data_IF_920455062486
#
_entry.id   IF_920455062486
#
_cell.length_a   1.000
_cell.length_b   1.000
_cell.length_c   1.000
_cell.angle_alpha   90.00
_cell.angle_beta   90.00
_cell.angle_gamma   90.00
#
_symmetry.space_group_name_H-M   'P 1'
#
loop_
_entity.id
_entity.type
_entity.pdbx_description
1 polymer ?
#
# COMPACT_ATOMS: atom_id res chain seq x y z
N UNK A 1 -3.43 -31.72 -8.21
CA UNK A 1 -2.19 -32.30 -7.93
C UNK A 1 -1.81 -31.95 -6.54
N UNK A 2 -1.05 -33.09 -6.21
CA UNK A 2 -0.51 -33.41 -5.17
C UNK A 2 0.76 -31.81 -5.23
N UNK A 3 0.48 -31.59 -3.85
CA UNK A 3 1.43 -29.84 -3.22
C UNK A 3 2.61 -30.59 -2.72
N UNK A 4 3.47 -31.06 -3.34
CA UNK A 4 4.74 -31.70 -2.97
C UNK A 4 5.15 -30.65 -1.39
N UNK A 5 5.18 -31.33 -0.13
CA UNK A 5 5.60 -30.68 0.96
C UNK A 5 7.52 -30.19 0.66
N UNK A 6 7.54 -28.74 0.80
CA UNK A 6 9.05 -28.44 0.81
C UNK A 6 9.50 -28.17 2.47
N UNK A 7 10.73 -28.63 2.66
CA UNK A 7 11.20 -28.68 3.70
C UNK A 7 11.61 -27.35 4.06
N UNK A 8 11.78 -26.71 2.87
CA UNK A 8 12.41 -25.24 3.12
C UNK A 8 10.99 -24.25 3.11
N UNK A 9 9.97 -24.68 3.14
CA UNK A 9 8.70 -23.64 3.26
C UNK A 9 8.73 -22.97 4.83
N UNK A 10 8.45 -22.28 5.24
CA UNK A 10 8.28 -21.72 6.43
C UNK A 10 6.55 -21.35 6.58
N UNK A 11 5.84 -21.86 7.15
CA UNK A 11 4.21 -21.69 7.61
C UNK A 11 3.96 -20.98 8.40
N UNK A 12 5.53 -19.93 9.03
CA UNK A 12 5.02 -18.66 9.39
C UNK A 12 4.93 -17.37 8.59
N UNK A 13 5.62 -17.97 7.69
CA UNK A 13 5.25 -16.48 6.59
C UNK A 13 4.62 -17.02 6.01
N UNK A 14 3.12 -15.46 5.89
CA UNK A 14 2.21 -15.45 5.00
C UNK A 14 1.36 -16.31 5.12
N UNK A 15 0.34 -16.36 6.19
CA UNK A 15 -1.00 -17.20 6.66
C UNK A 15 -1.95 -16.02 6.04
N UNK A 16 -2.74 -15.26 5.18
CA UNK A 16 -3.74 -15.08 5.22
C UNK A 16 -3.69 -13.48 5.01
N UNK A 17 -3.91 -13.56 3.81
CA UNK A 17 -4.78 -12.51 3.15
C UNK A 17 -5.95 -12.08 3.67
N UNK A 18 -6.05 -10.46 4.00
CA UNK A 18 -7.51 -9.97 4.09
C UNK A 18 -8.58 -9.72 3.03
N UNK A 19 -9.41 -10.10 2.91
CA UNK A 19 -10.19 -9.90 1.70
C UNK A 19 -10.94 -8.61 2.06
N UNK A 20 -10.43 -7.74 1.36
CA UNK A 20 -11.07 -6.22 1.68
C UNK A 20 -12.50 -6.11 1.32
N UNK A 21 -13.28 -6.89 0.50
CA UNK A 21 -14.09 -7.14 -0.55
C UNK A 21 -15.59 -7.15 0.61
N UNK A 22 -14.97 -8.50 1.76
CA UNK A 22 -15.94 -8.90 2.61
C UNK A 22 -16.05 -7.92 3.92
N UNK A 23 -15.03 -7.26 4.25
CA UNK A 23 -14.77 -6.16 4.82
C UNK A 23 -15.70 -5.08 5.42
N UNK A 24 -16.69 -5.00 6.39
CA UNK A 24 -17.64 -3.59 6.33
C UNK A 24 -16.78 -2.40 6.04
N UNK A 25 -17.55 -1.45 5.68
CA UNK A 25 -17.36 0.08 5.83
C UNK A 25 -17.54 0.27 7.16
N UNK A 26 -16.96 1.15 7.89
CA UNK A 26 -16.94 1.75 9.02
C UNK A 26 -16.85 3.59 8.81
N UNK A 27 -17.96 4.13 9.09
CA UNK A 27 -17.73 5.72 9.64
C UNK A 27 -16.75 5.52 10.13
N UNK A 28 -15.97 7.32 9.80
CA UNK A 28 -14.98 7.72 11.18
C UNK A 28 -15.68 9.09 11.44
N UNK A 29 -15.40 9.38 12.63
CA UNK A 29 -16.17 10.33 13.01
C UNK A 29 -15.80 12.25 13.12
N UNK A 30 -14.73 11.45 12.12
CA UNK A 30 -13.53 12.57 11.89
C UNK A 30 -13.84 13.68 10.79
N UNK A 31 -14.47 12.84 9.80
CA UNK A 31 -15.21 13.97 8.61
C UNK A 31 -16.38 12.91 7.66
N UNK A 32 -17.32 13.39 7.72
CA UNK A 32 -18.73 13.38 7.29
C UNK A 32 -18.21 12.93 5.58
N UNK A 33 -19.16 11.25 5.28
CA UNK A 33 -18.58 10.67 4.32
C UNK A 33 -17.53 9.62 4.12
N UNK A 34 -16.67 10.22 5.11
CA UNK A 34 -15.11 9.43 5.64
C UNK A 34 -15.51 7.87 6.44
N UNK A 35 -15.36 6.89 5.37
CA UNK A 35 -15.31 5.32 5.87
C UNK A 35 -14.15 4.58 5.57
N UNK A 36 -13.81 3.73 6.98
CA UNK A 36 -12.13 2.64 6.21
C UNK A 36 -12.94 1.26 6.71
N UNK A 37 -11.93 0.65 6.33
CA UNK A 37 -11.87 -0.65 5.75
C UNK A 37 -10.43 -0.95 6.65
N UNK A 38 -9.96 -1.45 7.94
CA UNK A 38 -8.81 -1.52 8.97
C UNK A 38 -8.55 -2.45 8.31
N UNK A 39 -7.11 -2.44 7.99
CA UNK A 39 -5.86 -3.56 7.79
C UNK A 39 -5.31 -4.36 8.66
N UNK A 40 -4.81 -2.59 9.54
CA UNK A 40 -3.12 -2.99 10.19
C UNK A 40 -3.74 -1.55 11.05
N UNK A 41 -3.01 -1.48 12.12
CA UNK A 41 -3.04 -0.61 13.01
C UNK A 41 -1.37 -0.70 14.32
N UNK A 42 -0.23 -0.49 14.19
CA UNK A 42 0.95 -0.44 14.36
C UNK A 42 0.73 0.28 16.02
N UNK A 43 1.05 -0.65 17.20
CA UNK A 43 0.81 0.03 18.24
C UNK A 43 2.25 0.65 18.82
N UNK A 44 3.25 0.11 18.10
CA UNK A 44 4.89 0.59 18.45
C UNK A 44 4.93 1.53 17.78
N UNK A 45 4.82 2.16 16.58
CA UNK A 45 5.25 2.97 15.27
C UNK A 45 3.62 3.92 15.29
N UNK A 46 2.75 3.61 15.27
CA UNK A 46 1.47 4.26 14.66
C UNK A 46 1.27 4.46 13.05
N UNK A 47 1.78 3.57 12.96
CA UNK A 47 1.76 2.99 11.20
C UNK A 47 0.25 2.75 11.21
N UNK A 48 -0.74 2.66 10.36
CA UNK A 48 -1.72 2.23 10.15
C UNK A 48 -2.05 2.14 8.60
N UNK A 49 -2.50 1.51 8.44
CA UNK A 49 -3.31 0.63 6.90
C UNK A 49 -4.64 0.80 7.20
N UNK A 50 -5.26 1.06 5.89
CA UNK A 50 -6.60 1.20 5.58
C UNK A 50 -7.03 1.30 4.16
N UNK A 51 -8.65 0.87 3.86
CA UNK A 51 -8.60 0.75 2.69
C UNK A 51 -10.22 2.25 3.18
N UNK A 52 -9.56 3.62 2.60
CA UNK A 52 -10.45 4.48 2.50
C UNK A 52 -11.32 4.74 2.05
N UNK A 53 -12.86 5.19 2.13
CA UNK A 53 -13.53 5.61 1.32
C UNK A 53 -13.97 7.13 1.68
N UNK A 54 -13.96 8.03 0.69
CA UNK A 54 -14.80 9.02 0.57
C UNK A 54 -16.19 8.90 -0.22
N UNK A 55 -17.01 9.37 0.55
CA UNK A 55 -18.60 9.14 -0.28
C UNK A 55 -18.56 10.75 -1.40
N UNK A 56 -19.19 10.05 -2.80
CA UNK A 56 -19.61 11.21 -3.59
C UNK A 56 -20.25 12.49 -2.65
N UNK A 57 -20.21 13.43 -3.55
CA UNK A 57 -20.38 14.56 -2.96
C UNK A 57 -19.73 15.28 -1.65
N UNK A 58 -19.35 14.21 -1.12
CA UNK A 58 -18.52 15.04 0.33
C UNK A 58 -16.40 15.50 -0.30
N UNK A 59 -16.51 16.41 0.38
CA UNK A 59 -15.34 17.19 0.85
C UNK A 59 -14.57 16.54 1.83
N UNK A 60 -13.36 16.59 1.44
CA UNK A 60 -12.21 16.23 2.58
C UNK A 60 -12.28 17.18 3.36
N UNK A 61 -12.13 17.50 4.65
CA UNK A 61 -12.05 19.02 5.76
C UNK A 61 -10.30 19.03 5.51
N UNK A 62 -10.55 20.00 5.63
CA UNK A 62 -8.67 20.31 6.06
C UNK A 62 -7.30 19.42 6.93
N UNK A 63 -6.97 19.15 6.68
CA UNK A 63 -6.26 18.04 7.49
C UNK A 63 -4.39 18.91 7.52
N UNK A 64 -4.01 18.26 8.45
CA UNK A 64 -2.71 18.22 8.58
C UNK A 64 -1.87 16.74 9.18
N UNK A 65 -1.16 16.18 7.75
CA UNK A 65 -0.70 14.93 7.99
C UNK A 65 0.81 14.84 8.91
N UNK A 66 0.46 14.47 10.40
CA UNK A 66 1.75 14.72 11.36
C UNK A 66 2.90 13.62 10.75
N UNK A 67 2.27 12.49 10.31
CA UNK A 67 3.17 11.92 9.80
C UNK A 67 2.74 12.00 8.05
N UNK A 68 3.88 11.10 7.62
CA UNK A 68 3.25 10.97 6.08
C UNK A 68 2.40 9.76 5.59
N UNK A 69 1.76 10.13 4.26
CA UNK A 69 1.58 9.23 4.07
C UNK A 69 1.10 8.79 2.59
N UNK A 70 1.24 7.31 2.50
CA UNK A 70 1.39 6.93 1.07
C UNK A 70 -0.10 6.33 0.62
N UNK A 71 -0.86 6.83 -0.75
CA UNK A 71 -2.27 6.60 -0.96
C UNK A 71 -2.28 5.85 -2.41
N UNK A 72 -2.81 4.97 -2.73
CA UNK A 72 -3.38 4.30 -4.47
C UNK A 72 -5.12 4.40 -4.56
N UNK A 73 -5.22 5.44 -5.36
CA UNK A 73 -6.47 5.67 -5.82
C UNK A 73 -7.26 4.25 -6.69
N UNK A 74 -7.90 3.52 -5.62
CA UNK A 74 -8.33 2.22 -6.51
C UNK A 74 -9.40 2.26 -7.17
N UNK A 75 -10.30 2.80 -6.47
CA UNK A 75 -11.75 3.32 -8.04
C UNK A 75 -12.52 4.82 -7.60
N UNK A 76 -13.16 5.48 -8.22
CA UNK A 76 -13.54 6.78 -8.28
C UNK A 76 -12.69 7.53 -8.99
N UNK A 77 -12.99 8.71 -8.50
CA UNK A 77 -11.95 10.26 -8.54
C UNK A 77 -11.95 11.04 -7.75
N UNK A 78 -10.56 11.98 -7.03
CA UNK A 78 -10.63 12.88 -5.65
C UNK A 78 -10.41 13.95 -7.63
N UNK A 79 -10.75 14.92 -6.92
CA UNK A 79 -10.47 16.56 -7.47
C UNK A 79 -9.98 17.35 -6.20
N UNK A 80 -9.18 18.14 -6.24
CA UNK A 80 -8.22 18.79 -5.42
C UNK A 80 -8.44 20.40 -6.36
N UNK A 81 -8.17 21.58 -5.76
CA UNK A 81 -8.63 22.69 -5.84
C UNK A 81 -7.46 23.64 -4.66
N UNK A 82 -6.45 22.98 -3.86
CA UNK A 82 -6.18 23.82 -2.95
C UNK A 82 -4.77 23.81 -2.62
N UNK A 83 -3.85 24.48 -1.97
CA UNK A 83 -2.36 25.11 -1.67
C UNK A 83 -1.54 23.66 -2.76
N UNK A 84 -1.53 24.29 -4.16
CA UNK A 84 -0.42 23.90 -4.78
C UNK A 84 -0.57 22.46 -5.45
N UNK A 85 -1.70 21.91 -4.92
CA UNK A 85 -1.99 20.34 -5.53
C UNK A 85 -3.33 20.91 -6.07
N UNK A 86 -3.59 20.75 -7.25
CA UNK A 86 -4.60 20.92 -8.20
C UNK A 86 -4.98 19.98 -9.46
N UNK A 87 -6.00 19.45 -9.95
CA UNK A 87 -5.97 18.09 -10.43
C UNK A 87 -6.91 17.31 -10.33
N UNK A 88 -6.94 16.05 -11.56
CA UNK A 88 -8.07 14.95 -10.79
C UNK A 88 -7.23 13.89 -10.68
N UNK A 89 -7.19 13.16 -9.76
CA UNK A 89 -6.88 11.87 -9.57
C UNK A 89 -7.62 11.00 -9.28
N UNK A 90 -7.86 10.15 -10.33
CA UNK A 90 -8.67 8.75 -10.52
C UNK A 90 -7.80 7.40 -9.99
N UNK A 91 -8.92 6.25 -10.47
CA UNK A 91 -7.79 5.19 -10.30
C UNK A 91 -7.04 4.91 -11.12
N UNK A 92 -5.37 4.50 -10.14
CA UNK A 92 -4.40 4.11 -10.75
C UNK A 92 -3.18 5.45 -10.36
N UNK A 93 -3.85 6.43 -10.13
CA UNK A 93 -3.30 7.48 -9.35
C UNK A 93 -2.33 7.32 -7.86
N UNK A 94 -1.24 7.35 -7.45
CA UNK A 94 -0.12 7.04 -6.46
C UNK A 94 0.02 8.41 -6.64
N UNK A 95 -0.18 8.74 -5.09
CA UNK A 95 0.28 9.90 -3.93
C UNK A 95 0.84 9.67 -2.72
N UNK A 96 2.29 10.20 -2.65
CA UNK A 96 2.80 10.74 -0.96
C UNK A 96 2.80 11.77 -0.87
N UNK A 97 1.96 12.17 0.15
CA UNK A 97 1.78 12.74 1.32
C UNK A 97 2.69 13.09 2.13
N UNK A 98 3.70 13.80 2.26
CA UNK A 98 5.05 14.19 3.35
C UNK A 98 4.27 14.18 5.05
N UNK A 99 4.90 14.75 5.53
CA UNK A 99 4.64 14.69 7.29
C UNK A 99 4.76 16.19 7.11
N UNK A 100 3.84 16.78 7.86
CA UNK A 100 3.78 18.26 7.99
C UNK A 100 3.12 18.99 7.19
N UNK A 101 2.56 18.30 6.50
CA UNK A 101 1.29 18.54 5.11
C UNK A 101 0.43 19.27 5.54
N UNK A 102 0.36 20.29 5.04
CA UNK A 102 -1.70 20.86 4.70
C UNK A 102 -2.23 20.55 3.36
N UNK A 103 -3.04 19.63 3.93
CA UNK A 103 -3.77 19.66 2.38
C UNK A 103 -5.26 19.91 2.82
N UNK A 104 -5.84 20.65 1.99
CA UNK A 104 -7.17 21.28 1.44
C UNK A 104 -7.92 21.30 0.30
N UNK A 105 -9.08 21.71 0.16
CA UNK A 105 -9.39 21.74 -1.23
C UNK A 105 -9.69 19.84 -1.85
N UNK A 106 -9.67 18.95 -1.71
CA UNK A 106 -10.46 17.63 -1.99
C UNK A 106 -12.10 17.66 -1.81
N UNK A 107 -12.26 17.20 -2.85
CA UNK A 107 -13.29 16.62 -2.96
C UNK A 107 -13.51 15.04 -3.95
N UNK A 108 -14.42 14.69 -3.49
CA UNK A 108 -15.12 13.05 -4.18
C UNK A 108 -16.70 13.77 -4.63
N UNK A 109 -16.38 13.71 -6.12
CA UNK A 109 -17.83 13.98 -6.73
C UNK A 109 -18.53 12.58 -7.20
N UNK A 110 -17.74 10.94 -6.82
CA UNK A 110 -18.59 9.68 -7.12
C UNK A 110 -17.76 9.62 -5.92
N UNK A 111 -17.87 8.08 -5.58
CA UNK A 111 -17.40 7.15 -4.32
C UNK A 111 -16.32 6.86 -5.06
N UNK A 112 -15.20 7.31 -3.88
CA UNK A 112 -14.01 7.31 -4.03
C UNK A 112 -13.30 6.40 -2.98
N UNK A 113 -12.17 5.16 -3.34
CA UNK A 113 -11.63 4.26 -2.82
C UNK A 113 -10.23 4.30 -3.14
N UNK A 114 -9.31 4.18 -1.77
CA UNK A 114 -8.03 4.70 -1.36
C UNK A 114 -7.38 3.40 -0.87
N UNK A 115 -6.05 3.20 -1.11
CA UNK A 115 -5.45 1.90 -0.08
C UNK A 115 -4.90 3.21 0.49
N UNK A 116 -4.34 3.35 1.79
CA UNK A 116 -3.53 4.25 2.20
C UNK A 116 -2.70 3.67 3.37
N UNK A 117 -1.21 4.44 3.12
CA UNK A 117 -0.60 3.95 4.38
C UNK A 117 0.08 5.40 5.17
N UNK A 118 -0.64 5.29 6.20
CA UNK A 118 -0.38 6.60 7.10
C UNK A 118 1.05 6.31 8.20
N UNK A 119 2.02 6.46 8.05
CA UNK A 119 3.11 6.54 8.54
C UNK A 119 2.94 7.71 9.76
N UNK A 120 1.83 7.82 10.42
CA UNK A 120 1.49 9.33 11.43
C UNK A 120 0.64 9.56 11.65
N UNK A 121 -0.22 10.23 12.84
CA UNK A 121 -1.49 10.68 12.85
C UNK A 121 -2.10 11.84 11.86
N UNK A 122 -3.54 11.98 11.97
CA UNK A 122 -3.64 12.93 10.65
C UNK A 122 -4.85 14.37 11.59
N UNK A 123 -4.39 15.30 11.14
CA UNK A 123 -5.14 15.86 12.58
C UNK A 123 -5.97 16.91 11.68
N UNK A 124 -7.23 16.58 11.77
CA UNK A 124 -8.67 17.45 10.97
C UNK A 124 -8.75 18.70 11.75
N UNK A 125 -8.83 19.78 10.83
CA UNK A 125 -9.20 21.27 11.08
C UNK A 125 -10.57 21.46 11.38
N UNK A 126 -10.81 22.51 12.17
CA UNK A 126 -11.90 23.39 12.51
C UNK A 126 -12.08 24.01 10.80
N UNK A 127 -13.52 23.95 10.17
CA UNK A 127 -13.90 25.01 9.00
C UNK A 127 -13.20 26.25 8.91
N UNK A 128 -12.58 26.36 8.04
CA UNK A 128 -11.85 28.16 7.63
C UNK A 128 -10.87 28.67 9.52
N UNK A 129 -10.33 27.41 10.04
CA UNK A 129 -9.63 27.81 11.03
C UNK A 129 -8.83 27.30 10.81
N UNK A 130 -7.73 27.02 12.13
CA UNK A 130 -6.16 26.55 12.18
C UNK A 130 -6.20 25.45 13.37
N UNK A 131 -7.74 25.21 13.86
CA UNK A 131 -7.95 25.11 15.37
C UNK A 131 -7.91 23.61 15.01
N UNK A 132 -6.93 22.30 15.36
CA UNK A 132 -7.61 21.00 15.44
C UNK A 132 -8.63 20.69 16.23
N UNK A 133 -9.59 20.13 15.36
CA UNK A 133 -10.89 19.49 15.71
C UNK A 133 -10.86 17.98 16.48
N UNK A 134 -10.25 17.25 15.36
CA UNK A 134 -9.80 16.17 15.92
C UNK A 134 -8.43 15.11 15.36
N UNK A 135 -7.80 14.57 15.88
CA UNK A 135 -7.22 13.30 15.12
C UNK A 135 -7.25 12.01 15.01
N UNK A 136 -6.75 11.57 13.66
CA UNK A 136 -6.90 10.20 13.81
C UNK A 136 -5.40 9.68 13.64
N UNK A 137 -5.84 8.32 14.55
CA UNK A 137 -4.40 7.93 14.85
C UNK A 137 -4.59 6.36 14.81
N UNK A 138 -3.67 5.30 14.73
CA UNK A 138 -3.50 4.16 14.59
C UNK A 138 -4.86 3.51 15.48
N UNK A 139 -4.74 3.67 16.84
CA UNK A 139 -5.69 3.53 17.68
C UNK A 139 -7.25 3.72 17.86
N UNK A 140 -7.61 4.81 16.83
CA UNK A 140 -8.78 5.07 16.41
C UNK A 140 -9.23 3.72 15.39
N UNK A 141 -8.19 3.42 14.25
CA UNK A 141 -8.47 2.28 13.52
C UNK A 141 -8.75 1.21 14.37
N UNK A 142 -7.78 1.01 15.28
CA UNK A 142 -7.57 -0.01 16.14
C UNK A 142 -9.34 0.09 16.64
N UNK A 143 -9.46 0.89 17.24
CA UNK A 143 -10.81 0.56 18.37
C UNK A 143 -12.06 0.49 17.32
N UNK A 144 -12.12 1.11 16.29
CA UNK A 144 -13.26 0.86 15.15
C UNK A 144 -12.99 -0.51 14.64
N UNK A 145 -11.87 -1.42 14.46
CA UNK A 145 -11.46 -2.33 13.97
C UNK A 145 -12.48 -3.38 15.25
N UNK A 146 -12.32 -2.98 16.39
CA UNK A 146 -12.68 -3.97 17.63
C UNK A 146 -13.94 -4.07 18.12
N UNK A 147 -14.45 -2.34 17.39
CA UNK A 147 -16.27 -2.53 18.00
C UNK A 147 -16.62 -3.41 16.69
N UNK A 148 -16.49 -3.53 15.76
CA UNK A 148 -16.92 -4.05 14.76
C UNK A 148 -16.53 -6.03 14.38
N UNK A 149 -15.92 -6.26 15.62
CA UNK A 149 -15.06 -7.91 15.56
C UNK A 149 -14.33 -7.90 14.10
N UNK A 150 -13.70 -7.32 14.14
CA UNK A 150 -12.59 -7.09 12.78
C UNK A 150 -11.58 -7.83 13.39
N UNK A 151 -10.51 -8.47 12.89
CA UNK A 151 -9.09 -9.14 13.50
C UNK A 151 -8.21 -8.45 12.83
N UNK A 152 -7.68 -7.26 13.17
CA UNK A 152 -6.20 -6.65 12.09
C UNK A 152 -5.42 -7.64 12.44
N UNK A 153 -4.74 -7.87 11.75
CA UNK A 153 -3.07 -8.56 11.14
C UNK A 153 -2.26 -8.29 12.37
N UNK A 154 -1.21 -9.29 12.55
CA UNK A 154 -0.01 -9.43 13.69
C UNK A 154 0.80 -8.35 13.36
N UNK A 155 1.11 -7.27 14.03
CA UNK A 155 2.45 -6.77 14.05
C UNK A 155 3.51 -7.22 13.40
N UNK A 156 3.75 -8.84 14.20
CA UNK A 156 5.43 -9.07 14.40
C UNK A 156 5.05 -10.24 14.24
N UNK A 157 6.16 -10.90 13.86
CA UNK A 157 6.48 -12.73 13.43
C UNK A 157 6.06 -13.23 14.61
N UNK A 158 6.48 -12.96 16.00
CA UNK A 158 6.03 -13.79 16.92
C UNK A 158 4.29 -13.82 17.54
N UNK A 159 3.94 -12.18 17.16
CA UNK A 159 1.86 -12.78 16.87
C UNK A 159 1.55 -13.58 15.89
N UNK A 160 2.13 -13.42 14.91
CA UNK A 160 1.43 -14.23 13.79
C UNK A 160 1.83 -16.01 13.84
N UNK A 161 2.90 -16.32 14.51
CA UNK A 161 3.20 -17.10 15.06
C UNK A 161 2.40 -18.00 16.50
N UNK A 162 1.88 -17.11 17.08
CA UNK A 162 1.00 -17.05 18.27
C UNK A 162 -0.09 -17.59 17.70
N UNK A 163 -0.53 -16.84 16.49
CA UNK A 163 -2.08 -16.88 16.52
C UNK A 163 -2.41 -17.31 14.59
N UNK A 164 -1.92 -18.61 14.61
CA UNK A 164 -1.73 -19.60 13.71
C UNK A 164 -3.47 -20.26 13.51
N UNK A 165 -3.75 -19.82 12.62
CA UNK A 165 -5.09 -20.62 12.03
C UNK A 165 -5.03 -21.79 11.58
N UNK A 166 -5.83 -22.76 12.21
CA UNK A 166 -6.10 -23.81 10.97
C UNK A 166 -5.78 -23.74 9.45
N UNK A 167 -5.28 -24.46 9.01
CA UNK A 167 -5.17 -24.54 7.27
C UNK A 167 -6.85 -23.98 6.80
N UNK A 168 -8.04 -25.01 7.48
CA UNK A 168 -9.19 -25.36 7.15
C UNK A 168 -9.76 -23.92 7.43
N UNK A 169 -9.52 -23.15 8.07
CA UNK A 169 -10.51 -21.54 8.27
C UNK A 169 -10.42 -20.70 7.30
N UNK A 170 -10.28 -21.14 6.02
CA UNK A 170 -10.14 -20.12 5.14
C UNK A 170 -11.33 -20.42 4.32
N UNK A 171 -12.83 -19.84 4.57
CA UNK A 171 -13.75 -19.48 3.57
C UNK A 171 -13.15 -18.84 1.94
N UNK A 172 -13.87 -20.09 1.26
CA UNK A 172 -13.64 -19.35 -0.34
C UNK A 172 -13.82 -18.21 -0.52
N UNK A 173 -13.16 -17.13 -1.13
CA UNK A 173 -12.83 -15.88 -0.90
C UNK A 173 -13.63 -15.78 -2.62
N UNK A 174 -14.57 -15.14 -2.31
CA UNK A 174 -15.67 -14.26 -3.07
C UNK A 174 -14.74 -13.03 -3.57
N UNK A 175 -14.17 -13.23 -4.81
CA UNK A 175 -14.07 -12.18 -5.60
C UNK A 175 -14.91 -11.51 -6.14
N UNK A 176 -15.02 -10.15 -5.33
CA UNK A 176 -16.04 -9.51 -6.48
C UNK A 176 -15.03 -8.84 -7.78
N UNK A 177 -14.86 -9.06 -9.14
CA UNK A 177 -13.98 -8.50 -9.56
C UNK A 177 -14.14 -6.45 -9.69
N UNK A 178 -13.73 -6.47 -8.63
CA UNK A 178 -14.04 -4.65 -8.09
C UNK A 178 -12.89 -3.90 -9.66
N UNK A 179 -13.14 -2.65 -9.38
CA UNK A 179 -12.14 -1.99 -10.54
C UNK A 179 -10.75 -2.06 -10.77
N UNK A 180 -10.51 -3.13 -9.69
CA UNK A 180 -8.75 -3.43 -9.80
C UNK A 180 -8.23 -3.61 -11.02
N UNK A 181 -9.51 -3.99 -12.39
CA UNK A 181 -8.62 -4.12 -13.30
C UNK A 181 -8.48 -2.89 -14.27
N UNK A 182 -9.32 -2.19 -14.04
CA UNK A 182 -9.20 -1.23 -14.69
C UNK A 182 -7.77 -0.05 -14.03
N UNK A 183 -6.92 -1.01 -13.06
CA UNK A 183 -5.79 -0.01 -12.72
C UNK A 183 -4.68 -0.87 -13.89
N UNK A 184 -5.08 -1.15 -13.97
CA UNK A 184 -3.51 -1.97 -15.38
C UNK A 184 -4.04 -1.32 -16.86
N UNK A 185 -5.43 -0.84 -17.13
CA UNK A 185 -5.85 -1.06 -18.64
C UNK A 185 -6.72 0.33 -18.52
N UNK A 186 -6.58 1.07 -17.43
CA UNK A 186 -7.48 2.16 -17.89
C UNK A 186 -6.91 3.47 -18.73
N UNK A 187 -7.57 4.40 -19.27
CA UNK A 187 -7.46 5.35 -19.94
C UNK A 187 -6.11 6.34 -19.24
N UNK A 188 -5.59 7.38 -19.57
CA UNK A 188 -4.70 8.61 -18.69
C UNK A 188 -5.23 9.23 -18.34
N UNK A 189 -5.08 9.32 -17.08
CA UNK A 189 -6.03 10.24 -16.00
C UNK A 189 -5.26 11.66 -16.78
N UNK A 190 -5.66 12.91 -16.01
CA UNK A 190 -5.56 14.41 -16.10
C UNK A 190 -4.81 14.47 -14.60
N UNK A 191 -3.61 13.49 -14.41
CA UNK A 191 -2.81 13.93 -13.08
C UNK A 191 -1.51 14.69 -13.81
N UNK A 192 -1.44 16.17 -13.54
CA UNK A 192 -0.32 16.65 -14.04
C UNK A 192 0.65 16.37 -14.00
N UNK A 193 1.30 15.82 -15.25
CA UNK A 193 2.80 15.09 -15.62
C UNK A 193 3.80 15.02 -14.82
N UNK A 194 3.67 16.76 -14.32
CA UNK A 194 5.05 17.03 -13.59
C UNK A 194 4.96 17.06 -12.26
N UNK A 195 3.72 16.96 -11.51
CA UNK A 195 3.35 17.32 -10.16
C UNK A 195 4.58 16.55 -9.43
N UNK A 196 5.07 16.85 -7.94
CA UNK A 196 6.18 16.12 -7.11
C UNK A 196 5.80 15.28 -6.58
N UNK A 197 4.14 15.45 -6.36
CA UNK A 197 3.71 14.20 -4.94
C UNK A 197 2.87 13.11 -5.38
N UNK A 198 2.63 13.55 -6.79
CA UNK A 198 1.30 12.86 -7.68
C UNK A 198 2.02 12.14 -8.80
N UNK A 199 1.92 10.62 -9.13
CA UNK A 199 1.76 10.12 -10.59
C UNK A 199 0.95 9.24 -10.95
N UNK A 200 0.42 9.45 -12.22
CA UNK A 200 -0.40 8.23 -13.12
C UNK A 200 0.43 6.93 -13.00
N UNK A 201 0.25 5.90 -12.36
CA UNK A 201 0.95 4.48 -12.34
C UNK A 201 1.02 4.12 -13.69
N UNK A 202 -0.07 4.29 -14.71
CA UNK A 202 -0.60 3.67 -15.75
C UNK A 202 0.81 4.23 -16.72
N UNK A 203 1.02 5.45 -16.57
CA UNK A 203 2.12 6.27 -17.68
C UNK A 203 3.41 5.67 -17.36
N UNK A 204 3.39 5.31 -16.47
CA UNK A 204 5.15 4.53 -15.73
C UNK A 204 5.46 3.58 -16.58
N UNK A 205 6.38 3.12 -17.02
CA UNK A 205 6.86 2.80 -17.80
C UNK A 205 7.19 1.00 -16.72
N UNK A 206 6.88 -0.16 -17.34
CA UNK A 206 7.60 -1.37 -16.68
C UNK A 206 8.65 -2.24 -16.80
N UNK A 207 9.81 -1.67 -15.39
CA UNK A 207 10.84 -2.25 -16.12
C UNK A 207 11.19 -3.79 -15.52
N UNK A 208 11.97 -4.07 -16.41
CA UNK A 208 12.08 -5.74 -15.95
C UNK A 208 13.49 -5.85 -15.97
N UNK A 209 13.70 -7.10 -14.92
CA UNK A 209 14.91 -7.84 -14.78
C UNK A 209 15.47 -8.70 -16.18
N UNK A 210 16.34 -8.85 -16.50
CA UNK A 210 16.99 -9.40 -17.83
C UNK A 210 16.95 -10.80 -17.13
N UNK A 211 16.95 -11.21 -15.71
CA UNK A 211 17.51 -12.22 -14.95
C UNK A 211 15.90 -12.94 -14.95
N UNK A 212 14.88 -12.29 -14.64
CA UNK A 212 13.58 -12.55 -14.34
C UNK A 212 12.38 -11.84 -15.30
N UNK A 213 12.35 -11.90 -16.61
CA UNK A 213 11.70 -11.25 -17.25
C UNK A 213 10.26 -11.01 -17.15
N UNK A 214 9.28 -12.37 -16.41
CA UNK A 214 8.27 -12.36 -16.45
C UNK A 214 8.35 -11.43 -15.00
N UNK A 215 8.96 -10.57 -14.22
CA UNK A 215 8.31 -9.95 -13.27
C UNK A 215 9.37 -8.64 -13.52
N UNK A 216 7.90 -7.35 -13.65
CA UNK A 216 7.73 -6.29 -14.14
C UNK A 216 7.35 -5.62 -12.45
N UNK A 217 8.39 -4.25 -12.83
CA UNK A 217 8.45 -3.31 -11.69
C UNK A 217 8.17 -1.89 -12.20
N UNK A 218 7.03 -0.93 -11.05
CA UNK A 218 6.86 0.13 -11.61
C UNK A 218 6.97 0.76 -9.92
N UNK A 219 8.36 1.80 -10.54
CA UNK A 219 9.11 2.16 -8.66
C UNK A 219 8.41 3.67 -8.89
N UNK A 220 7.63 3.80 -7.45
CA UNK A 220 6.83 4.83 -7.36
C UNK A 220 7.54 6.09 -6.57
N UNK A 221 8.21 5.45 -5.25
CA UNK A 221 8.89 5.99 -4.34
C UNK A 221 9.83 5.22 -3.78
N UNK A 222 10.64 5.76 -3.47
CA UNK A 222 12.07 5.19 -2.80
C UNK A 222 12.75 6.57 -1.70
N UNK A 223 12.70 6.10 -0.28
CA UNK A 223 13.30 7.27 0.75
C UNK A 223 14.39 6.48 1.46
N UNK A 224 15.40 7.27 1.12
CA UNK A 224 17.04 6.78 1.26
C UNK A 224 17.15 7.04 2.70
N UNK A 225 16.52 7.68 3.38
CA UNK A 225 16.48 7.96 4.70
C UNK A 225 15.52 6.43 5.54
N UNK A 226 14.93 5.89 5.10
CA UNK A 226 14.11 4.91 5.86
C UNK A 226 14.36 3.28 4.85
N UNK A 227 15.00 3.77 4.20
CA UNK A 227 15.08 2.71 3.25
C UNK A 227 13.98 2.08 2.53
N UNK A 228 12.65 2.40 2.84
CA UNK A 228 11.44 2.29 2.18
C UNK A 228 10.90 2.25 0.76
N UNK A 229 10.21 1.53 0.63
CA UNK A 229 9.90 1.64 -1.58
C UNK A 229 8.53 1.23 -1.26
N UNK A 230 7.74 2.14 -2.37
CA UNK A 230 6.60 1.43 -2.87
C UNK A 230 6.85 1.24 -4.55
N UNK A 231 6.12 0.19 -4.72
CA UNK A 231 6.31 -0.56 -6.10
C UNK A 231 4.81 -0.99 -6.97
N UNK A 232 4.74 -1.11 -7.63
CA UNK A 232 3.66 -2.06 -8.38
C UNK A 232 4.48 -2.77 -9.24
N UNK A 233 3.80 -3.92 -8.93
CA UNK A 233 4.96 -5.76 -9.60
C UNK A 233 3.75 -6.30 -10.65
N UNK A 234 4.09 -6.37 -11.55
CA UNK A 234 3.85 -7.21 -12.15
C UNK A 234 4.33 -8.86 -12.44
N UNK A 235 3.66 -9.84 -11.83
CA UNK A 235 4.97 -11.03 -11.44
C UNK A 235 3.74 -11.97 -12.34
N UNK A 236 4.00 -12.02 -13.23
CA UNK A 236 3.75 -13.40 -14.62
C UNK A 236 4.49 -14.68 -14.41
N UNK A 237 5.60 -14.75 -13.75
CA UNK A 237 6.27 -16.02 -13.51
C UNK A 237 6.17 -16.72 -12.43
N UNK A 238 7.58 -17.26 -11.46
CA UNK A 238 7.51 -17.64 -10.61
C UNK A 238 8.55 -17.10 -9.59
N UNK A 239 7.84 -16.07 -8.58
CA UNK A 239 8.93 -15.47 -7.62
C UNK A 239 9.62 -16.59 -6.91
N UNK A 240 11.03 -16.60 -6.60
CA UNK A 240 11.78 -17.31 -5.78
C UNK A 240 11.76 -17.50 -4.14
N UNK A 241 11.46 -18.24 -3.18
CA UNK A 241 11.63 -17.91 -2.02
C UNK A 241 12.20 -17.16 -1.59
N UNK A 242 11.79 -16.38 -0.45
CA UNK A 242 13.19 -15.22 0.24
C UNK A 242 12.25 -14.84 1.28
N UNK A 243 13.67 -14.01 2.22
CA UNK A 243 13.25 -13.04 3.09
C UNK A 243 13.05 -11.76 3.47
N UNK A 244 11.95 -11.21 4.17
CA UNK A 244 11.77 -9.95 4.55
C UNK A 244 12.26 -9.79 5.25
N UNK A 245 13.83 -8.84 5.35
CA UNK A 245 14.64 -8.51 6.73
C UNK A 245 13.67 -7.46 6.68
N UNK A 246 12.86 -6.49 6.30
CA UNK A 246 12.35 -5.65 6.83
C UNK A 246 10.57 -5.79 6.50
N UNK A 247 9.91 -5.64 7.23
CA UNK A 247 8.12 -5.99 6.93
C UNK A 247 7.87 -5.80 5.41
N UNK A 248 6.60 -6.02 4.85
CA UNK A 248 6.11 -5.53 3.33
C UNK A 248 4.69 -5.84 3.56
N UNK A 249 3.94 -4.73 3.04
CA UNK A 249 2.68 -5.12 2.72
C UNK A 249 2.30 -5.19 1.33
N UNK A 250 1.27 -6.01 0.53
CA UNK A 250 0.67 -5.84 -0.85
C UNK A 250 -0.65 -6.30 -0.77
N UNK A 251 -1.58 -5.35 -1.64
CA UNK A 251 -2.78 -5.54 -2.08
C UNK A 251 -2.64 -5.95 -3.56
N UNK A 252 -3.27 -7.54 -4.21
CA UNK A 252 -3.62 -7.77 -5.17
C UNK A 252 -4.50 -6.80 -6.28
N UNK A 253 -4.14 -6.38 -7.19
CA UNK A 253 -4.80 -5.54 -7.60
C UNK A 253 -5.67 -5.92 -8.93
N UNK A 254 -4.99 -7.46 -9.55
CA UNK A 254 -5.25 -7.98 -11.43
C UNK A 254 -5.13 -9.61 -10.71
N UNK A 255 -5.09 -10.54 -11.61
CA UNK A 255 -5.13 -11.73 -11.51
C UNK A 255 -5.24 -12.64 -10.43
N UNK A 256 -4.16 -13.71 -10.27
CA UNK A 256 -4.48 -14.18 -8.89
C UNK A 256 -2.97 -14.61 -8.37
N UNK A 257 -3.19 -14.53 -7.44
CA UNK A 257 -1.45 -14.95 -6.80
C UNK A 257 -1.62 -16.55 -6.06
N UNK A 258 -0.70 -17.19 -6.45
CA UNK A 258 -0.55 -18.48 -5.69
C UNK A 258 0.43 -19.12 -4.83
N UNK A 259 0.25 -19.13 -3.32
CA UNK A 259 1.33 -20.00 -2.74
C UNK A 259 1.34 -21.30 -2.71
N UNK A 260 2.52 -21.83 -2.15
CA UNK A 260 2.05 -23.67 -2.26
C UNK A 260 1.50 -24.13 -1.15
N UNK A 261 1.10 -23.25 0.01
CA UNK A 261 0.24 -23.90 1.22
C UNK A 261 -0.85 -23.09 1.14
N UNK A 262 -1.11 -21.79 0.07
CA UNK A 262 -2.57 -21.42 -0.18
C UNK A 262 -3.83 -21.81 -0.76
N UNK A 263 -4.98 -21.67 -0.92
CA UNK A 263 -5.58 -22.33 -1.23
C UNK A 263 -5.60 -22.48 -2.79
N UNK A 264 -5.84 -23.76 -3.52
CA UNK A 264 -5.82 -24.05 -4.56
C UNK A 264 -5.61 -23.05 -5.45
N UNK A 265 -6.99 -22.12 -5.59
CA UNK A 265 -7.33 -20.84 -5.99
C UNK A 265 -6.80 -20.01 -6.28
N UNK A 266 -5.72 -19.65 -5.01
CA UNK A 266 -4.37 -18.43 -4.89
C UNK A 266 -5.89 -17.10 -4.12
N UNK A 267 -5.29 -16.44 -4.34
CA UNK A 267 -5.92 -14.88 -3.67
C UNK A 267 -6.02 -13.98 -4.79
N UNK A 268 -7.21 -13.44 -4.85
CA UNK A 268 -7.41 -12.10 -6.63
C UNK A 268 -7.22 -10.86 -5.69
N UNK A 269 -7.84 -10.21 -6.63
CA UNK A 269 -8.22 -8.52 -6.71
C UNK A 269 -8.91 -8.16 -4.95
N UNK A 270 -8.29 -7.34 -4.52
CA UNK A 270 -8.48 -6.88 -2.99
C UNK A 270 -8.49 -7.56 -1.75
N UNK A 271 -7.65 -8.50 -2.15
CA UNK A 271 -7.24 -9.11 -0.91
C UNK A 271 -5.58 -8.31 -0.97
N UNK A 272 -5.57 -7.99 0.38
CA UNK A 272 -4.64 -7.40 0.74
C UNK A 272 -3.67 -8.20 1.91
N UNK A 273 -2.17 -7.96 2.31
CA UNK A 273 -0.96 -9.03 2.93
C UNK A 273 -0.28 -8.17 3.43
N UNK A 274 0.05 -8.60 4.92
CA UNK A 274 1.13 -7.79 5.36
C UNK A 274 2.09 -8.86 6.16
N UNK A 275 3.39 -9.39 5.71
CA UNK A 275 4.19 -9.75 5.53
C UNK A 275 5.81 -9.04 6.95
N UNK A 276 5.23 -9.32 7.93
CA UNK A 276 6.54 -8.68 8.98
C UNK A 276 8.08 -9.17 8.89
N UNK A 277 8.09 -8.38 9.45
CA UNK A 277 9.82 -8.28 9.41
C UNK A 277 10.33 -9.78 9.55
N UNK A 278 11.53 -10.57 9.41
CA UNK A 278 11.44 -11.85 9.39
C UNK A 278 11.13 -12.83 8.82
N UNK A 279 9.61 -12.57 8.42
CA UNK A 279 8.99 -13.53 7.05
C UNK A 279 10.04 -14.31 6.28
N UNK A 280 10.01 -15.04 6.53
CA UNK A 280 10.03 -16.35 5.24
C UNK A 280 9.07 -16.86 4.18
N UNK A 281 8.51 -16.68 3.00
CA UNK A 281 7.57 -17.58 2.28
C UNK A 281 8.17 -18.37 1.25
N UNK A 282 7.54 -19.15 0.95
CA UNK A 282 7.65 -20.21 -0.52
C UNK A 282 7.36 -19.28 -1.77
N UNK A 283 8.30 -19.94 -2.81
CA UNK A 283 7.83 -19.30 -3.91
C UNK A 283 6.18 -19.13 -4.50
N UNK A 284 6.09 -18.07 -4.87
CA UNK A 284 4.95 -17.62 -5.45
C UNK A 284 4.41 -17.66 -7.23
N UNK A 285 3.62 -17.58 -7.35
CA UNK A 285 3.11 -17.73 -8.79
C UNK A 285 1.55 -17.10 -9.39
N UNK A 286 1.79 -16.60 -10.50
CA UNK A 286 0.54 -16.42 -10.87
C UNK A 286 -0.76 -17.73 -11.15
N UNK A 287 -1.76 -17.87 -11.38
CA UNK A 287 -2.85 -18.83 -11.25
C UNK A 287 -3.22 -18.40 -11.98
N UNK A 288 -3.70 -17.56 -12.97
CA UNK A 288 -4.17 -17.28 -13.99
C UNK A 288 -3.82 -16.57 -15.31
N UNK A 289 -4.61 -16.42 -16.77
CA UNK A 289 -3.91 -16.02 -17.78
C UNK A 289 -3.75 -14.91 -17.67
N UNK A 290 -4.49 -13.95 -16.90
CA UNK A 290 -4.52 -12.38 -16.94
C UNK A 290 -3.41 -11.85 -15.88
N UNK A 291 -2.78 -11.13 -16.04
CA UNK A 291 -1.34 -10.72 -15.40
C UNK A 291 -1.51 -10.16 -14.15
N UNK A 292 -0.83 -10.98 -13.14
CA UNK A 292 -0.75 -10.70 -11.92
C UNK A 292 -0.40 -9.14 -11.46
N UNK A 293 -0.72 -8.32 -11.03
CA UNK A 293 -0.63 -7.02 -10.76
C UNK A 293 -0.80 -7.10 -9.27
N UNK A 294 0.05 -6.25 -8.11
CA UNK A 294 0.22 -6.08 -6.84
C UNK A 294 0.89 -4.72 -6.78
N UNK A 295 -0.06 -4.37 -5.53
CA UNK A 295 1.15 -2.67 -4.78
C UNK A 295 2.06 -3.58 -4.34
N UNK A 296 3.12 -3.06 -4.13
CA UNK A 296 4.22 -3.63 -2.71
C UNK A 296 4.69 -2.74 -1.97
N UNK A 297 4.50 -2.29 -0.73
CA UNK A 297 5.73 -1.38 0.12
C UNK A 297 6.31 -2.43 1.02
N UNK A 298 7.75 -2.40 0.39
CA UNK A 298 8.29 -2.46 1.59
C UNK A 298 9.34 -1.66 2.33
N UNK A 299 9.09 -2.30 3.90
CA UNK A 299 9.93 -0.87 4.97
C UNK A 299 11.09 -1.59 4.96
N UNK A 300 11.96 -2.82 4.72
CA UNK A 300 13.59 -2.78 4.37
C UNK A 300 13.65 -3.91 3.22
N UNK A 301 14.96 -4.14 3.19
CA UNK A 301 15.19 -5.30 2.50
C UNK A 301 14.74 -6.32 2.01
N UNK A 302 14.62 -6.75 0.90
CA UNK A 302 13.99 -8.45 0.95
C UNK A 302 15.39 -9.39 0.22
N UNK A 303 15.67 -10.47 1.38
CA UNK A 303 16.66 -11.44 0.83
C UNK A 303 16.17 -12.98 0.15
N UNK A 304 17.16 -12.82 -0.79
CA UNK A 304 17.27 -14.28 -1.43
C UNK A 304 17.85 -15.41 -1.73
N UNK A 305 17.58 -16.22 -1.37
CA UNK A 305 18.51 -17.43 -1.09
C UNK A 305 17.99 -18.81 -1.80
N UNK A 306 19.03 -19.89 -1.69
CA UNK A 306 18.03 -21.24 -2.74
C UNK A 306 17.57 -21.80 -2.04
N UNK A 307 17.25 -21.44 -0.27
CA UNK A 307 16.90 -22.26 0.77
C UNK A 307 17.62 -21.76 1.78
N UNK A 308 16.61 -22.43 3.32
CA UNK A 308 16.93 -22.22 4.72
C UNK A 308 18.23 -22.37 5.02
N UNK A 309 19.46 -21.56 5.19
CA UNK A 309 20.71 -21.96 5.24
C UNK A 309 21.65 -22.72 4.21
N UNK A 310 21.13 -21.88 2.92
CA UNK A 310 21.90 -21.57 1.95
C UNK A 310 22.51 -20.28 1.80
N UNK A 311 23.87 -19.92 0.71
CA UNK A 311 24.03 -18.97 0.64
C UNK A 311 23.30 -17.83 0.26
N UNK A 312 23.66 -16.17 0.37
CA UNK A 312 22.63 -15.42 0.28
C UNK A 312 22.94 -15.14 -1.81
N UNK A 313 21.74 -15.32 -2.29
CA UNK A 313 22.20 -15.24 -3.58
C UNK A 313 22.16 -13.42 -3.97
N UNK A 314 21.63 -12.62 -4.12
CA UNK A 314 21.06 -11.23 -3.80
C UNK A 314 20.44 -10.41 -2.73
N UNK A 315 20.38 -9.43 -2.44
CA UNK A 315 19.92 -8.66 -1.85
C UNK A 315 18.99 -7.70 -2.34
N UNK A 316 17.63 -7.32 -2.85
CA UNK A 316 16.96 -6.43 -3.06
C UNK A 316 16.60 -5.24 -1.80
N UNK A 317 17.36 -4.07 -1.80
CA UNK A 317 16.95 -2.73 -1.19
C UNK A 317 16.60 -1.51 -1.82
N UNK A 318 16.21 -0.65 -1.54
CA UNK A 318 16.08 0.85 -1.67
C UNK A 318 17.40 0.94 -2.80
N UNK A 319 17.88 1.15 -2.82
CA UNK A 319 19.62 1.49 -3.63
C UNK A 319 19.21 0.38 -4.40
N UNK A 320 19.09 -0.90 -4.90
CA UNK A 320 18.65 -1.35 -5.81
C UNK A 320 17.87 -0.75 -7.00
N UNK A 321 16.91 -0.76 -5.75
CA UNK A 321 15.43 0.06 -6.92
C UNK A 321 15.43 1.46 -7.15
N UNK A 322 16.26 1.89 -6.56
CA UNK A 322 16.96 3.21 -7.10
C UNK A 322 17.70 3.68 -8.33
N UNK A 323 18.94 2.40 -8.00
CA UNK A 323 19.63 2.25 -9.42
C UNK A 323 18.34 1.81 -10.95
N UNK A 324 18.07 0.98 -10.67
CA UNK A 324 17.05 0.69 -11.24
C UNK A 324 15.83 1.93 -12.07
N UNK A 325 15.55 2.58 -11.39
CA UNK A 325 14.60 3.90 -11.73
C UNK A 325 15.78 4.61 -12.30
N UNK A 326 17.05 5.06 -11.61
CA UNK A 326 17.47 5.95 -12.55
C UNK A 326 17.99 5.63 -14.37
N UNK A 327 18.61 4.28 -14.15
CA UNK A 327 19.05 4.15 -15.34
C UNK A 327 17.53 3.67 -16.67
N UNK A 328 16.67 3.75 -16.09
CA UNK A 328 15.54 3.68 -17.14
C UNK A 328 14.60 5.23 -17.40
N UNK A 329 15.14 6.39 -16.48
CA UNK A 329 15.00 7.60 -16.46
C UNK A 329 13.78 8.22 -15.38
N UNK A 330 13.06 7.19 -14.72
CA UNK A 330 12.23 7.13 -13.96
C UNK A 330 12.36 8.02 -13.36
N UNK A 331 11.20 9.04 -13.42
CA UNK A 331 11.22 10.10 -12.09
C UNK A 331 10.40 9.58 -11.03
N UNK A 332 10.92 9.33 -9.44
CA UNK A 332 10.66 9.00 -8.68
C UNK A 332 10.06 10.57 -7.93
N UNK A 333 8.79 9.83 -6.91
CA UNK A 333 7.73 10.73 -6.23
C UNK A 333 9.21 11.32 -5.19
N UNK A 334 8.93 12.64 -4.84
CA UNK A 334 10.05 13.26 -3.84
C UNK A 334 9.18 12.56 -2.38
N UNK A 335 10.14 11.79 -1.70
CA UNK A 335 10.10 11.63 -0.15
C UNK A 335 10.34 12.62 0.75
N UNK A 336 11.03 13.50 0.62
CA UNK A 336 11.76 14.93 1.42
C UNK A 336 10.89 16.00 1.22
N UNK A 337 10.56 16.89 2.04
CA UNK A 337 9.68 18.28 2.00
C UNK A 337 10.89 19.25 1.74
N UNK A 338 11.79 19.31 2.03
CA UNK A 338 12.62 20.63 2.51
C UNK A 338 12.56 22.18 1.26
N UNK A 339 11.94 21.19 -0.19
CA UNK A 339 12.16 22.02 -0.77
C UNK A 339 11.01 22.74 -2.01
N UNK A 340 9.93 21.59 -0.75
CA UNK A 340 8.42 22.05 -1.64
C UNK A 340 7.87 22.65 -0.29
N UNK A 341 7.86 24.18 -0.61
CA UNK A 341 6.93 24.65 0.73
C UNK A 341 5.52 25.32 0.52
N UNK A 342 5.20 24.53 -0.29
CA UNK A 342 3.19 24.80 -1.21
C UNK A 342 2.29 23.89 -0.36
N UNK A 343 2.99 22.46 0.47
CA UNK A 343 1.92 22.20 1.10
C UNK A 343 2.50 21.92 2.58
N UNK A 344 3.43 22.74 2.91
CA UNK A 344 3.73 22.96 4.90
C UNK A 344 2.81 23.36 5.86
N UNK A 345 2.58 22.80 6.21
CA UNK A 345 1.50 23.20 7.19
C UNK A 345 2.06 24.14 8.05
N UNK A 346 3.25 24.62 8.63
CA UNK A 346 3.68 25.57 9.29
C UNK A 346 4.85 25.74 8.59
N UNK A 347 4.93 26.92 8.34
CA UNK A 347 6.49 27.66 7.94
C UNK A 347 7.40 26.92 9.23
N UNK A 348 8.82 26.94 8.97
CA UNK A 348 10.06 27.14 9.72
C UNK A 348 9.83 27.76 10.65
N UNK A 349 10.05 27.97 11.77
CA UNK A 349 10.79 28.97 12.78
C UNK A 349 11.76 29.93 11.57
N UNK A 350 11.59 30.74 11.44
CA UNK A 350 12.69 31.94 10.64
C UNK A 350 13.71 32.06 11.32
N UNK A 351 14.46 32.40 11.07
CA UNK A 351 15.85 32.50 11.72
C UNK A 351 15.51 34.50 11.56
N UNK A 352 15.43 34.94 12.93
CA UNK A 352 15.53 36.27 12.94
C UNK A 352 16.64 36.36 13.25
#
# INVERSE_FOLDING_TARGET
MTVSYNPDFDPTGIEGGVDTNTLPWIALPHADGLAVKPLRASAETGVFTSVMRLQAGTAWPTTIHLGAMDMLVLSGELTCAGNGIAGSFGAGTFGYIPANSRIDGIRADVDTEMLVTCHGPIAFLAAGSKTIKSILTSMDIRKAADAHGIALVPDSLAQCMQERRAPDAFAPLTISSGDAAGLVTGSVLDVPGSHPHFVDTRALPWLLNPDTPDVGLKILRVSEETGFVSVIVRHNGVAPPHYHLGAADFMVLGGRIGYRAGPPEGYGPGVWFYEPAGARHDATQRLTDEDLVYTANLFGPIQFDSGRGTPISFVFSWMTYKAMADAAGVRLLRSSFPSDTSLLAWEPLGTH
#
